data_IF_243088697906
#
_entry.id   IF_243088697906
#
_cell.length_a   1.000
_cell.length_b   1.000
_cell.length_c   1.000
_cell.angle_alpha   90.00
_cell.angle_beta   90.00
_cell.angle_gamma   90.00
#
_symmetry.space_group_name_H-M   'P 1'
#
loop_
_entity.id
_entity.type
_entity.pdbx_description
1 polymer ?
#
# COMPACT_ATOMS: atom_id res chain seq x y z
N UNK A 1 7.70 -9.39 -8.10
CA UNK A 1 8.60 -9.17 -9.45
C UNK A 1 8.25 -10.17 -10.21
N UNK A 2 8.59 -9.98 -11.65
CA UNK A 2 8.31 -10.37 -13.17
C UNK A 2 9.30 -10.49 -13.77
N UNK A 3 9.58 -11.64 -14.28
CA UNK A 3 11.19 -12.08 -14.55
C UNK A 3 11.44 -13.41 -15.27
N UNK A 4 11.54 -13.14 -16.71
CA UNK A 4 12.20 -14.26 -17.28
C UNK A 4 13.50 -15.18 -17.22
N UNK A 5 14.31 -14.70 -16.32
CA UNK A 5 15.19 -14.79 -16.17
C UNK A 5 15.08 -16.55 -15.44
N UNK A 6 15.58 -17.51 -16.22
CA UNK A 6 15.38 -18.61 -15.28
C UNK A 6 16.29 -19.31 -13.91
N UNK A 7 17.43 -18.21 -14.06
CA UNK A 7 18.41 -18.35 -13.30
C UNK A 7 17.47 -17.63 -12.01
N UNK A 8 16.82 -16.28 -12.01
CA UNK A 8 16.59 -15.72 -10.72
C UNK A 8 15.18 -16.73 -10.32
N UNK A 9 14.35 -17.43 -11.78
CA UNK A 9 13.22 -18.15 -10.77
C UNK A 9 13.88 -19.47 -10.03
N UNK A 10 15.14 -19.84 -10.54
CA UNK A 10 15.71 -21.03 -9.93
C UNK A 10 15.99 -20.31 -8.15
N UNK A 11 16.50 -19.33 -8.19
CA UNK A 11 17.24 -18.69 -7.22
C UNK A 11 16.40 -18.80 -6.01
N UNK A 12 14.91 -17.56 -6.70
CA UNK A 12 14.02 -17.72 -5.87
C UNK A 12 13.02 -19.16 -5.50
N UNK A 13 13.21 -20.18 -6.22
CA UNK A 13 12.33 -21.44 -5.38
C UNK A 13 13.39 -21.98 -4.50
N UNK A 14 14.76 -21.71 -4.64
CA UNK A 14 15.72 -22.58 -3.70
C UNK A 14 15.52 -21.46 -2.26
N UNK A 15 15.14 -19.98 -2.62
CA UNK A 15 14.96 -19.16 -1.17
C UNK A 15 14.21 -19.75 -0.72
N UNK A 16 12.74 -19.74 -1.16
CA UNK A 16 11.52 -20.03 -1.05
C UNK A 16 11.61 -21.83 0.02
N UNK A 17 12.07 -22.40 -0.54
CA UNK A 17 12.28 -23.52 -0.51
C UNK A 17 13.32 -23.44 1.59
N UNK A 18 14.29 -22.88 1.17
CA UNK A 18 15.19 -22.84 2.06
C UNK A 18 14.47 -22.07 3.39
N UNK A 19 14.01 -21.18 2.99
CA UNK A 19 12.98 -20.30 4.04
C UNK A 19 11.97 -21.07 4.81
N UNK A 20 11.24 -22.42 4.22
CA UNK A 20 9.72 -22.97 4.86
C UNK A 20 10.71 -23.75 5.24
N UNK A 21 11.74 -24.19 5.10
CA UNK A 21 12.50 -25.44 6.05
C UNK A 21 13.25 -24.51 7.41
N UNK A 22 13.47 -23.66 7.14
CA UNK A 22 13.85 -22.26 8.88
C UNK A 22 12.72 -22.19 9.13
N UNK A 23 11.44 -21.76 8.70
CA UNK A 23 10.32 -21.51 9.52
C UNK A 23 9.71 -23.45 10.20
N UNK A 24 9.54 -24.12 9.05
CA UNK A 24 9.60 -25.51 10.28
C UNK A 24 10.48 -25.33 11.56
N UNK A 25 11.68 -25.44 11.14
CA UNK A 25 12.62 -26.09 12.21
C UNK A 25 11.91 -24.86 13.46
N UNK A 26 12.04 -24.02 13.64
CA UNK A 26 11.46 -22.72 14.46
C UNK A 26 9.96 -23.31 15.32
N UNK A 27 9.71 -23.67 14.29
CA UNK A 27 8.40 -23.79 14.68
C UNK A 27 8.08 -25.46 15.65
N UNK A 28 9.29 -26.61 14.90
CA UNK A 28 9.43 -27.54 15.63
C UNK A 28 9.69 -27.60 17.29
N UNK A 29 10.75 -26.25 17.16
CA UNK A 29 11.35 -25.86 18.16
C UNK A 29 10.31 -25.62 20.03
N UNK A 30 9.34 -24.82 18.79
CA UNK A 30 7.97 -24.13 19.64
C UNK A 30 7.03 -24.92 20.27
N UNK A 31 7.05 -26.28 19.31
CA UNK A 31 5.77 -26.80 19.25
C UNK A 31 6.13 -28.06 20.35
N UNK A 32 7.14 -28.47 20.61
CA UNK A 32 8.39 -29.81 21.12
C UNK A 32 9.06 -29.19 22.37
N UNK A 33 7.79 -28.50 23.96
CA UNK A 33 8.58 -27.64 24.85
C UNK A 33 8.86 -28.36 26.13
N UNK A 34 9.03 -29.97 25.29
CA UNK A 34 9.85 -30.36 26.70
C UNK A 34 10.87 -31.44 26.26
N UNK A 35 11.76 -30.80 25.00
CA UNK A 35 13.03 -31.01 24.47
C UNK A 35 13.82 -29.87 24.74
N UNK A 36 14.97 -30.16 25.47
CA UNK A 36 16.30 -29.71 25.22
C UNK A 36 16.54 -28.86 23.73
N UNK A 37 17.14 -27.75 23.91
CA UNK A 37 17.57 -27.20 23.08
C UNK A 37 18.94 -27.12 22.51
N UNK A 38 19.37 -27.57 21.45
CA UNK A 38 20.92 -27.78 21.57
C UNK A 38 21.40 -26.63 20.01
N UNK A 39 22.03 -25.51 20.39
CA UNK A 39 22.71 -24.48 19.74
C UNK A 39 24.49 -24.40 19.91
N UNK A 40 24.47 -25.41 18.66
CA UNK A 40 26.13 -25.49 18.54
C UNK A 40 26.57 -26.88 19.74
N UNK A 41 27.80 -26.07 20.54
CA UNK A 41 28.30 -26.88 21.82
C UNK A 41 28.06 -26.64 23.20
N UNK A 42 26.27 -25.46 23.27
CA UNK A 42 25.45 -25.72 24.25
C UNK A 42 24.12 -26.46 23.63
N UNK A 43 23.93 -26.66 25.08
CA UNK A 43 23.08 -28.00 25.40
C UNK A 43 22.27 -27.31 26.38
N UNK A 44 20.76 -26.53 26.13
CA UNK A 44 20.01 -25.71 26.67
C UNK A 44 18.95 -26.50 27.42
N UNK A 45 18.90 -27.00 28.68
CA UNK A 45 17.72 -28.03 29.59
C UNK A 45 16.21 -27.73 29.16
N UNK A 46 15.37 -28.66 29.16
CA UNK A 46 14.14 -28.04 29.03
C UNK A 46 13.09 -27.94 30.03
N UNK A 47 12.13 -26.40 29.75
CA UNK A 47 12.26 -26.01 31.00
C UNK A 47 13.17 -24.84 31.89
N UNK A 48 14.07 -24.85 31.83
CA UNK A 48 15.02 -23.45 31.68
C UNK A 48 14.35 -21.91 31.64
N UNK A 49 14.74 -21.01 32.20
CA UNK A 49 14.25 -19.79 32.08
C UNK A 49 14.65 -19.29 30.70
N UNK A 50 16.11 -20.03 30.27
CA UNK A 50 16.85 -19.16 28.80
C UNK A 50 15.68 -19.87 27.91
N UNK A 51 15.85 -21.15 28.19
CA UNK A 51 14.94 -21.84 26.92
C UNK A 51 13.48 -21.47 26.87
N UNK A 52 12.96 -20.63 27.80
CA UNK A 52 11.28 -20.17 27.78
C UNK A 52 11.75 -18.80 27.26
N UNK A 53 12.80 -18.29 27.21
CA UNK A 53 13.34 -16.88 26.59
C UNK A 53 13.52 -17.21 24.86
N UNK A 54 14.15 -17.94 24.65
CA UNK A 54 14.65 -18.52 23.67
C UNK A 54 13.10 -18.72 22.62
N UNK A 55 12.33 -19.57 23.18
CA UNK A 55 11.46 -20.04 22.73
C UNK A 55 10.27 -18.51 22.54
N UNK A 56 10.10 -17.49 23.25
CA UNK A 56 9.60 -15.97 23.31
C UNK A 56 9.88 -15.71 22.01
N UNK A 57 11.72 -15.45 21.89
CA UNK A 57 12.15 -15.17 20.93
C UNK A 57 11.86 -15.85 19.19
N UNK A 58 11.93 -17.10 19.36
CA UNK A 58 11.54 -17.62 18.39
C UNK A 58 9.88 -17.71 18.02
N UNK A 59 8.85 -17.41 18.64
CA UNK A 59 7.68 -17.23 18.71
C UNK A 59 7.45 -15.67 17.68
N UNK A 60 8.37 -14.09 18.57
CA UNK A 60 8.55 -13.36 17.81
C UNK A 60 8.69 -13.03 16.52
N UNK A 61 9.81 -13.74 16.53
CA UNK A 61 10.91 -14.30 15.09
C UNK A 61 10.05 -14.74 13.64
N UNK A 62 8.86 -15.56 14.68
CA UNK A 62 7.57 -16.80 13.18
C UNK A 62 6.89 -15.16 13.15
N UNK A 63 6.29 -14.31 13.91
CA UNK A 63 5.40 -13.69 13.66
C UNK A 63 5.59 -12.58 12.69
N UNK A 64 6.88 -12.27 12.97
CA UNK A 64 7.45 -11.34 12.19
C UNK A 64 8.06 -11.64 10.38
N UNK A 65 9.02 -13.14 10.47
CA UNK A 65 9.58 -13.92 9.41
C UNK A 65 8.79 -14.65 8.96
N UNK A 66 7.56 -15.26 9.52
CA UNK A 66 7.42 -17.03 9.04
C UNK A 66 6.00 -16.65 8.35
N UNK A 67 5.99 -14.89 7.37
CA UNK A 67 5.67 -14.80 5.60
C UNK A 67 6.25 -14.27 4.81
N UNK A 68 6.53 -15.17 3.66
CA UNK A 68 7.65 -14.39 2.70
C UNK A 68 7.00 -13.16 2.46
N UNK A 69 7.97 -11.72 2.26
CA UNK A 69 7.45 -10.64 2.06
C UNK A 69 7.39 -10.99 0.20
N UNK A 70 7.21 -11.77 -0.15
CA UNK A 70 7.61 -11.37 -1.87
C UNK A 70 6.79 -12.69 -2.33
N UNK A 71 5.67 -12.14 -3.49
CA UNK A 71 5.44 -14.12 -4.41
C UNK A 71 5.72 -13.62 -6.03
N UNK A 72 6.50 -14.59 -6.29
CA UNK A 72 6.96 -14.83 -7.35
C UNK A 72 6.11 -15.86 -8.85
N UNK A 73 5.33 -15.09 -9.49
CA UNK A 73 4.26 -15.69 -10.35
C UNK A 73 5.50 -15.71 -12.27
N UNK A 74 5.62 -17.32 -12.50
CA UNK A 74 6.15 -17.51 -13.47
C UNK A 74 5.50 -16.36 -14.31
N UNK A 75 6.05 -16.29 -15.89
CA UNK A 75 5.45 -15.40 -16.65
C UNK A 75 5.38 -16.90 -17.53
N UNK A 76 3.89 -17.47 -17.69
CA UNK A 76 3.98 -18.26 -18.81
C UNK A 76 3.77 -17.59 -20.42
N UNK A 77 4.12 -17.70 -20.70
CA UNK A 77 4.25 -16.79 -22.35
C UNK A 77 3.08 -18.15 -23.22
N UNK A 78 2.63 -17.10 -23.34
CA UNK A 78 1.22 -18.16 -23.69
C UNK A 78 0.95 -18.17 -25.24
N UNK A 79 1.52 -19.58 -25.55
CA UNK A 79 1.27 -19.67 -27.08
C UNK A 79 -0.09 -19.76 -27.09
N UNK A 80 -0.89 -18.89 -28.14
CA UNK A 80 -2.20 -18.49 -28.74
C UNK A 80 -2.94 -19.71 -29.27
N UNK A 81 -3.90 -20.28 -28.64
CA UNK A 81 -4.76 -21.03 -29.19
C UNK A 81 -6.08 -20.67 -28.66
N UNK A 82 -6.74 -19.96 -28.60
CA UNK A 82 -7.99 -19.54 -28.13
C UNK A 82 -8.76 -20.68 -27.73
N UNK A 83 -9.56 -20.10 -26.79
CA UNK A 83 -10.47 -20.71 -25.68
C UNK A 83 -10.67 -20.08 -24.62
N UNK A 84 -11.77 -19.33 -24.43
CA UNK A 84 -12.29 -18.23 -23.30
C UNK A 84 -12.58 -19.30 -22.25
N UNK A 85 -11.73 -18.79 -20.89
CA UNK A 85 -12.61 -19.37 -19.84
C UNK A 85 -12.23 -17.89 -18.89
N UNK A 86 -13.21 -17.19 -18.80
CA UNK A 86 -12.97 -16.01 -17.42
C UNK A 86 -12.75 -16.72 -16.56
N UNK A 87 -11.29 -16.84 -16.20
CA UNK A 87 -11.64 -16.38 -14.65
C UNK A 87 -11.11 -15.28 -13.96
N UNK A 88 -12.13 -14.54 -13.69
CA UNK A 88 -12.16 -13.47 -12.98
C UNK A 88 -11.00 -13.52 -12.12
N UNK A 89 -9.99 -13.40 -12.12
CA UNK A 89 -9.36 -12.52 -11.25
C UNK A 89 -8.89 -11.42 -10.27
N UNK A 90 -9.78 -11.49 -8.76
CA UNK A 90 -9.96 -10.36 -7.96
C UNK A 90 -8.92 -9.63 -8.01
N UNK A 91 -8.67 -8.67 -8.60
CA UNK A 91 -7.54 -7.92 -8.46
C UNK A 91 -7.94 -6.61 -8.90
N UNK A 92 -8.79 -6.37 -9.71
CA UNK A 92 -9.37 -4.39 -10.00
C UNK A 92 -9.96 -4.56 -9.09
N UNK A 93 -9.14 -3.31 -7.90
CA UNK A 93 -9.62 -2.46 -7.12
C UNK A 93 -10.97 -1.92 -7.89
N UNK A 94 -12.23 -2.59 -6.92
CA UNK A 94 -13.53 -1.76 -7.59
C UNK A 94 -13.33 -0.34 -7.38
N UNK A 95 -13.46 0.56 -8.47
CA UNK A 95 -13.37 1.99 -8.68
C UNK A 95 -14.62 2.44 -7.93
N UNK A 96 -13.88 3.19 -6.77
CA UNK A 96 -14.79 4.18 -6.43
C UNK A 96 -15.03 5.25 -7.22
N UNK A 97 -16.48 5.87 -6.63
CA UNK A 97 -16.61 7.24 -7.28
C UNK A 97 -17.31 8.05 -6.81
N UNK A 98 -16.60 9.83 -6.81
CA UNK A 98 -17.03 10.82 -6.03
C UNK A 98 -17.52 11.45 -7.09
N UNK A 99 -18.48 12.41 -6.14
CA UNK A 99 -18.76 13.46 -6.98
C UNK A 99 -18.06 15.54 -6.71
N UNK A 100 -18.99 16.13 -7.30
CA UNK A 100 -18.25 18.00 -6.51
C UNK A 100 -19.32 18.48 -7.62
N UNK A 101 -20.04 19.57 -7.46
CA UNK A 101 -20.66 20.73 -8.16
C UNK A 101 -20.08 21.88 -8.56
N UNK A 102 -18.59 21.98 -8.37
CA UNK A 102 -17.95 23.03 -8.25
C UNK A 102 -16.53 22.60 -8.90
N UNK A 103 -15.97 21.14 -9.27
CA UNK A 103 -14.88 20.47 -9.40
C UNK A 103 -13.57 20.63 -8.38
N UNK A 104 -13.92 21.22 -7.14
CA UNK A 104 -13.06 21.51 -6.04
C UNK A 104 -13.48 21.06 -4.81
N UNK A 105 -14.12 21.00 -4.51
CA UNK A 105 -15.00 20.17 -2.86
C UNK A 105 -15.72 18.35 -3.81
N UNK A 106 -15.24 17.68 -3.38
CA UNK A 106 -15.38 15.70 -3.77
C UNK A 106 -16.21 15.51 -2.53
N UNK A 107 -17.27 14.59 -2.78
CA UNK A 107 -18.50 14.12 -1.86
C UNK A 107 -18.13 12.93 -1.95
N UNK A 108 -18.24 12.05 -0.92
CA UNK A 108 -18.78 10.55 -0.86
C UNK A 108 -17.66 9.79 -1.90
N UNK A 109 -18.00 8.25 -1.48
CA UNK A 109 -17.32 7.09 -2.16
C UNK A 109 -18.19 6.29 -2.56
N UNK A 110 -18.13 5.79 -3.76
CA UNK A 110 -19.96 5.20 -4.26
C UNK A 110 -18.76 4.12 -5.46
N UNK A 111 -20.21 3.06 -5.24
CA UNK A 111 -19.43 2.01 -6.39
C UNK A 111 -19.69 1.62 -7.58
N UNK A 112 -20.92 3.25 -7.98
CA UNK A 112 -20.81 3.40 -9.69
C UNK A 112 -21.64 5.00 -10.07
N UNK A 113 -21.03 5.56 -11.12
CA UNK A 113 -20.98 6.54 -11.03
C UNK A 113 -22.62 7.03 -10.91
N UNK A 114 -23.41 5.73 -11.37
CA UNK A 114 -25.25 6.14 -10.75
C UNK A 114 -25.67 6.58 -9.71
N UNK A 115 -24.97 6.03 -8.61
CA UNK A 115 -24.86 6.57 -7.40
C UNK A 115 -24.24 7.57 -6.65
N UNK A 116 -23.29 8.10 -7.22
CA UNK A 116 -22.48 9.18 -7.31
C UNK A 116 -24.06 10.29 -7.76
N UNK A 117 -24.19 10.07 -8.50
CA UNK A 117 -25.35 11.15 -9.26
C UNK A 117 -26.77 10.99 -8.56
N UNK A 118 -26.54 9.88 -7.74
CA UNK A 118 -28.46 10.10 -7.13
C UNK A 118 -27.90 10.12 -6.01
N UNK A 119 -27.04 10.15 -5.24
CA UNK A 119 -26.55 11.15 -3.99
C UNK A 119 -26.54 12.86 -4.18
N UNK A 120 -25.92 13.40 -5.19
CA UNK A 120 -25.99 14.37 -5.81
C UNK A 120 -27.23 14.91 -5.86
N UNK A 121 -27.97 14.39 -6.83
CA UNK A 121 -29.49 14.55 -6.70
C UNK A 121 -30.16 14.63 -5.45
N UNK A 122 -29.96 13.66 -4.77
CA UNK A 122 -30.96 13.79 -3.38
C UNK A 122 -30.18 15.21 -2.20
N UNK A 123 -28.84 15.46 -2.51
CA UNK A 123 -28.28 16.61 -1.44
C UNK A 123 -28.51 17.76 -2.18
N UNK A 124 -28.92 17.81 -3.43
CA UNK A 124 -29.16 19.19 -4.22
C UNK A 124 -30.82 19.49 -4.76
N UNK A 125 -31.53 19.85 -4.54
CA UNK A 125 -32.88 20.82 -5.68
C UNK A 125 -32.30 21.16 -6.72
N UNK A 126 -31.43 20.03 -7.56
CA UNK A 126 -31.02 20.77 -8.99
C UNK A 126 -32.38 21.04 -10.23
N UNK A 127 -32.57 22.62 -10.37
CA UNK A 127 -33.23 22.67 -11.39
C UNK A 127 -32.99 21.65 -12.73
N UNK A 128 -33.23 21.54 -14.03
CA UNK A 128 -33.05 20.60 -14.94
C UNK A 128 -31.83 21.21 -15.59
N UNK A 129 -30.67 21.19 -15.42
CA UNK A 129 -29.59 22.06 -16.03
C UNK A 129 -28.45 21.54 -15.62
N UNK A 130 -28.08 21.20 -14.35
CA UNK A 130 -26.93 21.39 -13.68
C UNK A 130 -26.33 20.20 -13.77
N UNK A 131 -25.03 20.55 -14.10
CA UNK A 131 -23.59 19.70 -14.27
C UNK A 131 -23.03 19.08 -12.90
N UNK A 132 -22.17 17.91 -13.10
CA UNK A 132 -21.95 17.79 -11.93
C UNK A 132 -20.80 17.25 -12.44
N UNK A 133 -19.34 17.09 -11.48
CA UNK A 133 -18.09 16.51 -12.07
C UNK A 133 -18.30 15.34 -11.29
N UNK A 134 -17.54 14.34 -12.04
CA UNK A 134 -17.54 12.61 -11.18
C UNK A 134 -16.29 12.45 -11.24
N UNK A 135 -15.47 12.37 -10.05
CA UNK A 135 -13.94 11.51 -10.48
C UNK A 135 -13.98 10.24 -9.73
N UNK A 136 -13.02 9.67 -10.13
CA UNK A 136 -12.37 8.57 -9.19
C UNK A 136 -11.71 8.34 -8.13
N UNK A 137 -12.43 8.12 -6.67
CA UNK A 137 -11.74 7.94 -5.64
C UNK A 137 -10.80 6.66 -5.42
N UNK A 138 -9.80 7.64 -5.50
CA UNK A 138 -8.63 6.33 -4.94
C UNK A 138 -8.05 6.56 -3.76
N UNK A 139 -8.54 5.98 -2.64
CA UNK A 139 -7.70 5.64 -1.83
C UNK A 139 -6.41 5.25 -1.38
N UNK A 140 -6.13 5.78 -0.39
CA UNK A 140 -4.76 5.42 0.37
C UNK A 140 -5.07 3.73 0.61
N UNK A 141 -3.68 2.60 -0.23
CA UNK A 141 -3.98 1.31 0.65
C UNK A 141 -2.33 1.80 2.12
N UNK A 142 -2.67 0.64 2.73
CA UNK A 142 -1.78 0.49 3.72
C UNK A 142 -0.43 0.67 3.09
N UNK A 143 0.75 1.41 3.78
CA UNK A 143 1.53 1.71 3.43
C UNK A 143 2.28 2.27 2.01
N UNK A 144 1.05 2.66 1.35
CA UNK A 144 1.21 3.18 0.05
C UNK A 144 1.33 5.18 0.32
N UNK A 145 2.78 4.96 -0.26
CA UNK A 145 3.37 6.60 0.22
C UNK A 145 2.42 7.93 0.15
N UNK A 146 2.31 8.13 1.65
CA UNK A 146 1.79 9.76 1.50
C UNK A 146 3.51 10.53 1.31
N UNK A 147 4.01 11.32 0.50
CA UNK A 147 5.17 12.15 0.13
C UNK A 147 5.29 13.23 1.50
N UNK A 148 5.67 12.45 2.69
CA UNK A 148 5.81 13.28 3.54
C UNK A 148 6.80 13.68 4.72
N UNK A 149 8.30 13.04 3.73
CA UNK A 149 9.77 13.12 4.07
C UNK A 149 10.22 14.05 3.88
N UNK A 150 9.76 14.83 2.47
CA UNK A 150 10.48 16.01 1.88
C UNK A 150 9.75 17.17 2.50
N UNK A 151 8.71 17.29 3.01
CA UNK A 151 7.93 18.41 3.50
C UNK A 151 8.40 18.42 5.02
N UNK A 152 8.89 17.30 5.81
CA UNK A 152 9.68 17.36 7.14
C UNK A 152 11.41 18.28 6.99
N UNK A 153 11.76 17.63 5.77
CA UNK A 153 12.73 17.95 5.72
C UNK A 153 13.49 19.54 5.34
N UNK A 154 12.18 19.85 4.40
CA UNK A 154 12.08 21.65 4.17
C UNK A 154 11.69 21.86 5.53
N UNK A 155 11.01 21.57 6.77
CA UNK A 155 10.17 22.40 7.85
C UNK A 155 11.58 22.12 8.45
N UNK A 156 12.56 21.37 8.53
CA UNK A 156 13.39 21.02 9.31
C UNK A 156 14.54 22.32 8.75
N UNK A 157 14.79 21.96 7.64
CA UNK A 157 16.20 23.16 6.91
C UNK A 157 15.50 24.59 7.72
N UNK A 158 14.42 24.90 7.38
CA UNK A 158 13.37 26.26 7.49
C UNK A 158 13.67 26.60 9.26
N UNK A 159 13.51 26.07 10.10
CA UNK A 159 13.67 26.48 11.33
C UNK A 159 15.28 26.17 11.57
N UNK A 160 15.94 25.08 11.06
CA UNK A 160 17.48 25.50 11.34
C UNK A 160 18.04 27.11 11.02
N UNK A 161 17.57 27.16 9.76
CA UNK A 161 17.65 28.65 8.94
C UNK A 161 17.31 29.69 10.03
N UNK A 162 16.38 29.57 10.68
CA UNK A 162 15.73 30.98 11.79
C UNK A 162 16.50 30.12 12.84
N UNK A 163 17.40 29.19 13.56
CA UNK A 163 18.66 29.30 14.46
C UNK A 163 19.70 29.95 13.99
N UNK A 164 20.05 28.99 13.05
CA UNK A 164 21.79 29.12 13.11
C UNK A 164 21.86 30.10 11.41
N UNK A 165 21.43 31.06 11.14
CA UNK A 165 21.30 31.45 9.57
C UNK A 165 21.71 30.63 8.86
N UNK A 166 22.47 31.12 7.66
CA UNK A 166 23.19 31.11 6.49
C UNK A 166 24.01 29.85 7.22
N UNK A 167 24.34 29.41 8.41
CA UNK A 167 25.44 28.40 9.05
C UNK A 167 24.50 26.63 8.90
N UNK A 168 23.17 27.28 8.49
CA UNK A 168 22.41 26.01 8.58
C UNK A 168 22.02 25.38 7.15
N UNK A 169 22.69 26.04 6.06
CA UNK A 169 22.66 25.81 4.77
C UNK A 169 23.23 24.55 4.55
N UNK A 170 22.41 23.73 3.56
CA UNK A 170 22.92 21.93 3.31
C UNK A 170 22.10 20.84 4.18
N UNK A 171 21.86 21.66 5.13
CA UNK A 171 20.96 20.47 6.65
C UNK A 171 19.38 20.80 6.65
N UNK A 172 18.90 19.27 7.13
CA UNK A 172 20.04 17.80 6.86
C UNK A 172 20.19 17.35 5.33
N UNK A 173 21.45 16.95 5.06
CA UNK A 173 22.12 16.79 4.14
C UNK A 173 21.92 15.26 4.31
N UNK A 174 20.94 14.81 3.60
CA UNK A 174 20.79 12.84 3.57
C UNK A 174 20.44 12.51 2.46
N UNK A 175 21.38 11.22 2.10
CA UNK A 175 21.22 10.26 1.24
C UNK A 175 19.86 9.67 0.75
N UNK A 176 19.43 9.52 -0.34
CA UNK A 176 18.32 8.78 -0.68
C UNK A 176 17.82 7.56 0.15
N UNK A 177 18.09 6.59 0.54
CA UNK A 177 18.21 5.86 0.94
C UNK A 177 17.35 5.54 2.26
N UNK A 178 18.06 7.00 3.23
CA UNK A 178 17.94 7.71 4.64
C UNK A 178 16.36 8.34 4.13
N UNK A 179 16.39 9.19 3.37
CA UNK A 179 14.76 9.73 2.69
C UNK A 179 13.68 8.91 2.54
N UNK A 180 13.98 7.31 1.89
CA UNK A 180 12.88 6.53 2.18
C UNK A 180 13.03 6.22 3.24
N UNK A 181 13.49 5.63 4.44
CA UNK A 181 13.45 5.09 5.66
C UNK A 181 13.09 5.92 6.29
N UNK A 182 12.93 7.34 5.77
CA UNK A 182 12.38 8.48 7.09
C UNK A 182 10.71 7.98 7.03
N UNK A 183 10.67 8.49 5.32
CA UNK A 183 9.27 8.05 5.12
C UNK A 183 8.49 7.06 5.31
N UNK A 184 9.43 6.10 5.14
CA UNK A 184 8.33 4.62 5.73
C UNK A 184 8.02 4.90 7.18
N UNK A 185 9.11 5.24 7.94
CA UNK A 185 8.84 5.59 9.42
C UNK A 185 7.48 6.85 9.88
N UNK A 186 7.82 7.45 9.13
CA UNK A 186 6.37 8.36 9.20
C UNK A 186 4.94 7.87 8.83
N UNK A 187 5.01 7.23 7.82
CA UNK A 187 4.13 6.52 7.23
C UNK A 187 3.55 5.33 8.61
N UNK A 188 4.43 4.25 8.41
CA UNK A 188 4.02 3.70 9.77
C UNK A 188 3.06 4.16 10.87
N UNK A 189 3.82 5.44 11.30
CA UNK A 189 3.00 5.77 12.40
C UNK A 189 2.08 6.21 12.26
N UNK A 190 1.85 6.89 11.16
CA UNK A 190 0.58 7.51 10.90
C UNK A 190 -0.49 6.89 10.94
N UNK A 191 -0.28 5.26 9.75
CA UNK A 191 -0.92 4.55 9.95
C UNK A 191 -1.32 3.18 10.95
N UNK A 192 -0.82 3.34 12.08
CA UNK A 192 -0.88 2.84 13.30
C UNK A 192 -1.44 3.62 14.19
N UNK A 193 -1.60 4.88 14.08
CA UNK A 193 -2.19 5.70 15.03
C UNK A 193 -3.37 6.49 14.40
N UNK A 194 -3.44 6.80 13.31
CA UNK A 194 -4.39 7.56 12.62
C UNK A 194 -5.17 7.17 11.05
N UNK A 195 -5.44 6.25 10.60
CA UNK A 195 -4.44 6.03 9.57
C UNK A 195 -5.66 6.99 8.28
N UNK A 196 -5.00 7.37 6.60
CA UNK A 196 -6.08 8.09 6.15
C UNK A 196 -7.15 7.91 5.75
N UNK A 197 -8.19 8.65 6.14
CA UNK A 197 -9.98 8.22 5.78
C UNK A 197 -10.32 8.71 4.40
N UNK A 198 -9.34 9.86 3.89
CA UNK A 198 -9.26 10.62 2.61
C UNK A 198 -8.95 9.95 1.79
N UNK A 199 -9.49 10.27 0.17
CA UNK A 199 -8.75 9.90 -1.09
C UNK A 199 -8.06 11.14 -1.83
N UNK A 200 -7.81 10.93 -2.70
CA UNK A 200 -7.29 11.46 -3.91
C UNK A 200 -8.52 11.59 -5.04
N UNK A 201 -8.66 12.32 -6.29
CA UNK A 201 -9.33 12.40 -6.78
C UNK A 201 -8.53 12.46 -8.31
N UNK A 202 -8.69 10.89 -9.49
CA UNK A 202 -8.11 11.28 -10.30
C UNK A 202 -9.59 11.44 -11.42
N UNK A 203 -9.07 10.84 -12.80
CA UNK A 203 -10.17 11.00 -13.97
C UNK A 203 -11.52 12.14 -14.01
N UNK A 204 -11.44 12.92 -13.44
CA UNK A 204 -12.55 13.97 -13.33
C UNK A 204 -13.58 13.97 -14.72
N UNK A 205 -14.39 13.74 -15.06
CA UNK A 205 -15.52 14.08 -16.24
C UNK A 205 -16.84 14.59 -16.00
N UNK A 206 -16.51 16.23 -16.50
CA UNK A 206 -18.04 16.37 -16.00
C UNK A 206 -19.39 16.02 -17.08
N UNK A 207 -20.15 15.54 -15.96
CA UNK A 207 -22.09 14.75 -16.37
C UNK A 207 -23.18 16.26 -16.47
N UNK A 208 -23.84 15.47 -17.35
CA UNK A 208 -24.99 16.04 -17.41
C UNK A 208 -26.23 15.69 -16.76
N UNK A 209 -26.86 16.14 -15.63
CA UNK A 209 -27.33 15.19 -14.61
C UNK A 209 -28.43 14.91 -15.16
N UNK A 210 -29.19 15.59 -16.15
CA UNK A 210 -30.83 15.12 -16.95
C UNK A 210 -30.42 13.85 -17.95
N UNK A 211 -29.26 14.09 -18.46
CA UNK A 211 -29.22 12.63 -19.40
C UNK A 211 -28.10 11.59 -18.89
N UNK A 212 -27.72 11.99 -17.67
CA UNK A 212 -26.13 10.97 -16.84
C UNK A 212 -25.11 10.20 -18.00
N UNK A 213 -25.08 11.66 -18.97
CA UNK A 213 -23.86 11.23 -19.77
C UNK A 213 -22.35 12.12 -20.12
N UNK A 214 -21.90 12.12 -20.24
CA UNK A 214 -20.66 12.65 -20.07
C UNK A 214 -20.80 13.93 -20.68
N UNK A 215 -20.93 15.18 -20.38
CA UNK A 215 -21.22 16.56 -21.17
C UNK A 215 -20.40 16.62 -22.06
N UNK A 216 -20.37 16.92 -23.42
CA UNK A 216 -19.28 17.19 -24.48
C UNK A 216 -18.87 18.73 -24.45
N UNK A 217 -17.50 18.59 -24.19
CA UNK A 217 -16.84 19.75 -24.18
C UNK A 217 -17.52 20.56 -25.01
N UNK A 218 -17.80 21.99 -25.07
CA UNK A 218 -18.25 23.12 -25.89
C UNK A 218 -17.43 22.74 -26.77
N UNK A 219 -16.97 22.88 -27.84
CA UNK A 219 -16.29 23.32 -28.72
C UNK A 219 -15.79 24.55 -28.28
N UNK A 220 -13.99 25.00 -27.84
CA UNK A 220 -13.72 26.46 -27.68
C UNK A 220 -13.89 27.43 -29.00
N UNK A 221 -14.83 28.16 -28.94
CA UNK A 221 -14.88 28.86 -30.55
C UNK A 221 -13.65 29.89 -30.36
N UNK A 222 -13.19 29.23 -32.19
CA UNK A 222 -12.13 30.11 -32.68
C UNK A 222 -12.49 31.63 -32.77
#
# INVERSE_FOLDING_TARGET
>A
MQTNNPEVVEFINTLTEWHKNRVEQLELITNNRDAGIRLGDRTIEAGSDIAKGIRLGIAIALEQLGKLPFSVTPIEAEEDDGEEKEVLSAAESAKEYCWSNNGEEYHGSFTSIDEALDDYLNTYDVDDAAHVHIGEAKHYAPGSPVSLADDVLEQMNCQAADEAGEHADDWPHLPYDKLNELGQMIQDFVWQHDAPTFYTVENTVLYDVSTRQPATPKPEGV
#
